data_IF_165015172344
#
_entry.id   IF_165015172344
#
_cell.length_a   1.000
_cell.length_b   1.000
_cell.length_c   1.000
_cell.angle_alpha   90.00
_cell.angle_beta   90.00
_cell.angle_gamma   90.00
#
_symmetry.space_group_name_H-M   'P 1'
#
loop_
_entity.id
_entity.type
_entity.pdbx_description
1 polymer ?
#
# COMPACT_ATOMS: atom_id res chain seq x y z
N UNK A 1 0.14 -20.79 3.83
CA UNK A 1 1.06 -21.08 4.98
C UNK A 1 0.87 -21.00 6.84
N UNK A 2 0.74 -21.91 7.57
CA UNK A 2 -0.21 -22.19 8.63
C UNK A 2 1.27 -21.53 9.57
N UNK A 3 2.37 -21.99 9.62
CA UNK A 3 3.45 -22.50 10.48
C UNK A 3 5.13 -22.06 9.69
N UNK A 4 5.68 -20.97 10.77
CA UNK A 4 7.23 -21.36 9.64
C UNK A 4 7.71 -22.15 11.16
N UNK A 5 8.91 -23.02 10.87
CA UNK A 5 9.34 -23.57 11.23
C UNK A 5 10.82 -22.97 11.98
N UNK A 6 11.47 -23.26 13.13
CA UNK A 6 12.97 -22.92 13.55
C UNK A 6 13.68 -23.13 14.34
N UNK A 7 14.55 -23.17 14.58
CA UNK A 7 15.65 -23.15 16.01
C UNK A 7 16.54 -22.05 16.06
N UNK A 8 17.42 -21.92 17.31
CA UNK A 8 18.84 -21.18 17.23
C UNK A 8 19.49 -20.67 16.30
N UNK A 9 19.43 -21.90 15.37
CA UNK A 9 20.22 -21.30 14.25
C UNK A 9 19.38 -20.63 13.11
N UNK A 10 18.01 -20.16 13.19
CA UNK A 10 16.93 -19.80 12.39
C UNK A 10 16.15 -20.32 11.48
N UNK A 11 15.72 -20.28 10.55
CA UNK A 11 14.53 -21.03 9.86
C UNK A 11 14.81 -21.76 9.33
N UNK A 12 14.26 -23.07 9.69
CA UNK A 12 14.54 -24.41 8.86
C UNK A 12 13.44 -25.32 8.18
N UNK A 13 12.08 -24.54 8.02
CA UNK A 13 11.16 -24.80 6.99
C UNK A 13 9.71 -24.00 7.64
N UNK A 14 8.61 -24.73 6.38
CA UNK A 14 7.32 -24.14 6.90
C UNK A 14 6.27 -25.06 6.34
N UNK A 15 5.30 -25.15 7.58
CA UNK A 15 3.91 -26.15 7.05
C UNK A 15 3.04 -25.01 6.44
N UNK A 16 2.34 -25.39 5.58
CA UNK A 16 1.55 -25.45 4.71
C UNK A 16 0.10 -26.93 4.28
N UNK A 17 -1.20 -25.45 4.48
CA UNK A 17 -2.43 -26.37 4.18
C UNK A 17 -2.55 -26.68 2.72
N UNK A 18 -3.17 -27.56 2.25
CA UNK A 18 -4.06 -26.90 1.28
C UNK A 18 -5.34 -26.54 1.19
N UNK A 19 -5.68 -25.29 0.60
CA UNK A 19 -6.73 -24.90 0.57
C UNK A 19 -8.48 -25.39 0.51
N UNK A 20 -7.95 -26.44 -0.15
CA UNK A 20 -9.40 -27.38 -0.20
C UNK A 20 -9.73 -28.55 0.05
N UNK A 21 -8.49 -29.03 1.31
CA UNK A 21 -8.35 -29.91 2.52
C UNK A 21 -7.68 -29.21 3.38
N UNK A 22 -8.10 -28.82 4.04
CA UNK A 22 -6.88 -28.53 5.66
C UNK A 22 -6.00 -29.34 6.38
N UNK A 23 -6.71 -30.29 6.66
CA UNK A 23 -5.88 -32.02 6.96
C UNK A 23 -5.24 -32.25 6.26
N UNK A 24 -4.76 -32.06 5.06
CA UNK A 24 -3.77 -32.41 4.06
C UNK A 24 -2.54 -31.13 3.97
N UNK A 25 -1.49 -31.32 5.02
CA UNK A 25 -0.60 -30.36 5.18
C UNK A 25 1.34 -30.87 4.75
N UNK A 26 1.65 -29.93 4.58
CA UNK A 26 2.79 -30.35 3.53
C UNK A 26 3.62 -29.22 4.85
N UNK A 27 4.84 -30.08 4.94
CA UNK A 27 5.84 -29.77 5.20
C UNK A 27 7.00 -29.18 4.22
N UNK A 28 7.87 -28.28 4.09
CA UNK A 28 8.91 -27.37 3.13
C UNK A 28 10.04 -27.09 3.89
N UNK A 29 11.34 -27.79 3.51
CA UNK A 29 12.66 -27.35 3.84
C UNK A 29 12.85 -26.01 3.44
N UNK A 30 13.59 -24.81 4.10
CA UNK A 30 13.41 -23.87 3.58
C UNK A 30 14.09 -23.24 4.81
N UNK A 31 15.41 -22.19 4.24
CA UNK A 31 16.05 -21.40 5.36
C UNK A 31 15.81 -19.54 4.96
N UNK A 32 15.37 -19.27 4.76
CA UNK A 32 14.40 -18.06 4.97
C UNK A 32 12.68 -17.99 4.15
N UNK A 33 11.93 -17.37 4.64
CA UNK A 33 10.44 -16.60 4.46
C UNK A 33 10.22 -16.01 4.32
N UNK A 34 9.86 -14.98 3.25
CA UNK A 34 9.23 -13.45 2.86
C UNK A 34 7.71 -13.54 2.42
N UNK A 35 7.13 -12.48 3.65
CA UNK A 35 5.75 -13.07 3.58
C UNK A 35 5.45 -11.73 2.68
N UNK A 36 4.79 -11.44 1.42
CA UNK A 36 4.24 -10.66 0.70
C UNK A 36 3.18 -10.83 0.04
N UNK A 37 2.33 -10.59 1.33
CA UNK A 37 0.62 -10.65 0.98
C UNK A 37 -0.02 -9.61 0.87
N UNK A 38 0.45 -8.55 0.39
CA UNK A 38 0.20 -7.21 -0.24
C UNK A 38 0.73 -6.20 1.20
N UNK A 39 -0.02 -5.32 0.74
CA UNK A 39 -0.02 -3.74 1.87
C UNK A 39 -1.04 -3.24 2.38
N UNK A 40 -1.41 -2.80 3.53
CA UNK A 40 -2.84 -1.88 3.55
C UNK A 40 -2.16 -0.42 4.02
N UNK A 41 -2.89 0.51 2.78
CA UNK A 41 -2.32 1.62 3.47
C UNK A 41 -2.34 2.29 5.03
N UNK A 42 -1.53 3.37 5.30
CA UNK A 42 -1.87 4.10 6.99
C UNK A 42 -2.65 5.01 6.67
N UNK A 43 -3.72 5.04 6.66
CA UNK A 43 -4.69 5.71 6.66
C UNK A 43 -5.39 6.30 7.67
N UNK A 44 -5.60 5.20 8.28
CA UNK A 44 -6.58 5.31 9.40
C UNK A 44 -6.16 6.42 10.79
N UNK A 45 -5.34 6.93 10.25
CA UNK A 45 -5.02 7.98 11.36
C UNK A 45 -6.09 9.38 10.68
N UNK A 46 -6.55 9.48 9.07
CA UNK A 46 -6.94 10.72 8.87
C UNK A 46 -8.66 10.22 8.90
N UNK A 47 -9.29 9.10 9.42
CA UNK A 47 -10.44 8.96 9.86
C UNK A 47 -11.31 9.22 8.30
N UNK A 48 -12.72 9.97 8.85
CA UNK A 48 -13.20 10.27 7.95
C UNK A 48 -13.07 12.06 7.24
N UNK A 49 -11.36 12.09 7.47
CA UNK A 49 -11.67 13.73 6.91
C UNK A 49 -11.47 13.59 5.39
N UNK A 50 -10.26 12.63 4.95
CA UNK A 50 -9.65 12.07 3.66
C UNK A 50 -11.26 11.39 3.05
N UNK A 51 -11.51 11.46 1.67
CA UNK A 51 -12.18 9.98 1.11
C UNK A 51 -11.14 8.77 0.55
N UNK A 52 -11.83 8.03 1.45
CA UNK A 52 -10.75 6.92 0.90
C UNK A 52 -11.77 5.61 0.09
N UNK A 53 -10.99 4.67 -0.74
CA UNK A 53 -11.70 3.80 -1.20
C UNK A 53 -11.98 2.69 -0.86
N UNK A 54 -12.60 1.57 -1.09
CA UNK A 54 -13.14 0.32 -0.08
C UNK A 54 -11.83 -0.41 0.44
N UNK A 55 -10.80 0.00 -0.26
CA UNK A 55 -9.35 -0.91 -0.31
C UNK A 55 -8.17 0.38 0.91
N UNK A 56 -8.61 1.58 1.64
CA UNK A 56 -8.71 2.59 2.11
C UNK A 56 -7.33 3.10 1.42
N UNK A 57 -7.65 3.20 0.12
CA UNK A 57 -6.72 4.47 -0.04
C UNK A 57 -7.41 5.54 -0.52
N UNK A 58 -6.79 6.47 -0.45
CA UNK A 58 -6.77 7.98 -0.68
C UNK A 58 -7.46 8.17 -2.08
N UNK A 59 -8.66 8.51 -2.33
CA UNK A 59 -9.18 8.96 -3.28
C UNK A 59 -8.59 10.61 -4.08
N UNK A 60 -8.23 10.70 -5.34
CA UNK A 60 -7.80 12.33 -5.55
C UNK A 60 -8.78 12.14 -6.60
N UNK A 61 -9.05 13.72 -6.39
CA UNK A 61 -10.09 13.96 -7.09
C UNK A 61 -10.07 14.53 -8.39
N UNK A 62 -10.35 13.08 -9.57
CA UNK A 62 -10.12 13.27 -11.26
C UNK A 62 -11.03 14.46 -12.04
N UNK A 63 -11.99 14.83 -11.00
CA UNK A 63 -12.97 15.86 -11.60
C UNK A 63 -12.11 17.31 -11.71
N UNK A 64 -10.96 17.35 -10.85
CA UNK A 64 -9.75 18.13 -10.73
C UNK A 64 -9.20 18.13 -11.84
N UNK A 65 -8.93 18.99 -13.12
CA UNK A 65 -7.95 19.41 -13.98
C UNK A 65 -6.89 20.22 -13.92
N UNK A 66 -6.71 20.40 -12.56
CA UNK A 66 -5.60 21.37 -12.80
C UNK A 66 -4.69 21.10 -11.60
N UNK A 67 -5.23 20.00 -10.43
CA UNK A 67 -3.92 19.28 -9.78
C UNK A 67 -4.79 18.22 -9.63
N UNK A 68 -3.71 16.99 -10.41
CA UNK A 68 -3.94 16.01 -10.52
C UNK A 68 -3.84 14.92 -9.40
N UNK A 69 -3.45 15.52 -8.38
CA UNK A 69 -3.03 14.90 -7.06
C UNK A 69 -3.69 15.61 -5.75
N UNK A 70 -4.26 16.27 -5.92
CA UNK A 70 -5.66 16.88 -4.89
C UNK A 70 -6.47 15.70 -4.12
N UNK A 71 -6.63 15.99 -2.96
CA UNK A 71 -7.18 15.12 -2.60
C UNK A 71 -8.66 15.03 -2.50
N UNK A 72 -9.74 14.84 -1.79
CA UNK A 72 -11.10 15.93 -1.88
C UNK A 72 -11.48 16.77 -0.95
N UNK A 73 -9.94 17.24 -0.63
CA UNK A 73 -9.73 18.82 0.51
C UNK A 73 -9.08 20.08 -0.34
N UNK A 74 -9.71 20.76 -0.61
CA UNK A 74 -8.67 21.59 -1.22
C UNK A 74 -7.40 21.96 -0.60
N UNK A 75 -6.14 21.68 -1.48
CA UNK A 75 -4.99 22.25 -0.72
C UNK A 75 -4.24 20.86 -0.30
N UNK A 76 -5.30 19.83 -0.27
CA UNK A 76 -4.22 18.34 0.43
C UNK A 76 -4.19 17.92 -0.45
N UNK A 77 -2.69 17.29 -0.72
CA UNK A 77 -2.59 16.17 -1.76
C UNK A 77 -1.61 15.16 -1.22
N UNK A 78 -2.23 14.19 -2.22
CA UNK A 78 -1.93 12.66 -1.91
C UNK A 78 -1.03 11.93 -2.97
N UNK A 79 0.48 11.48 -2.34
CA UNK A 79 1.10 10.66 -3.38
C UNK A 79 1.95 9.45 -2.88
N UNK A 80 2.45 8.73 -3.36
CA UNK A 80 3.24 7.48 -3.12
C UNK A 80 2.08 6.54 -3.41
N UNK A 81 2.50 5.03 -2.44
CA UNK A 81 1.26 4.06 -2.33
C UNK A 81 0.41 4.40 -1.94
N UNK A 82 -0.45 5.02 -0.69
CA UNK A 82 -0.89 6.15 -0.02
C UNK A 82 -2.66 5.97 -1.33
N UNK A 83 -2.41 6.39 -2.35
CA UNK A 83 -2.64 7.20 -3.45
C UNK A 83 -2.84 6.06 -4.20
N UNK A 84 -1.87 5.09 -4.57
CA UNK A 84 -1.81 3.76 -5.81
C UNK A 84 -2.51 2.54 -5.26
N UNK A 85 -3.27 2.41 -5.54
CA UNK A 85 -4.27 0.67 -5.39
C UNK A 85 -3.60 -0.41 -6.22
N UNK A 86 -2.79 -0.12 -7.67
CA UNK A 86 -2.66 -0.75 -8.77
C UNK A 86 -0.95 -0.72 -8.91
N UNK A 87 -0.27 -0.15 -9.14
CA UNK A 87 1.22 -0.43 -9.03
C UNK A 87 1.83 -0.40 -8.00
N UNK A 88 2.17 -0.01 -7.18
CA UNK A 88 2.82 0.43 -5.51
C UNK A 88 4.31 0.19 -5.54
N UNK A 89 4.81 0.70 -6.46
CA UNK A 89 6.28 0.27 -7.14
C UNK A 89 6.68 2.11 -6.47
N UNK A 90 8.27 1.90 -6.37
CA UNK A 90 8.97 2.71 -5.62
C UNK A 90 9.20 4.26 -6.93
N UNK A 91 9.11 3.39 -8.69
CA UNK A 91 9.58 4.54 -9.66
C UNK A 91 8.01 5.13 -9.52
N UNK A 92 6.68 4.71 -9.51
CA UNK A 92 5.35 5.32 -9.61
C UNK A 92 5.40 6.32 -7.97
N UNK A 93 5.81 6.02 -7.50
CA UNK A 93 6.02 6.62 -5.79
C UNK A 93 6.83 8.22 -6.09
N UNK A 94 7.67 8.20 -6.58
CA UNK A 94 8.76 9.10 -7.14
C UNK A 94 8.00 10.14 -7.92
N UNK A 95 7.40 8.99 -9.09
CA UNK A 95 6.52 10.11 -9.77
C UNK A 95 5.65 11.07 -9.36
N UNK A 96 4.50 10.57 -8.79
CA UNK A 96 3.85 11.01 -7.99
C UNK A 96 4.41 11.96 -6.75
N UNK A 97 5.49 11.93 -6.33
CA UNK A 97 5.73 13.01 -5.22
C UNK A 97 6.14 14.34 -5.62
N UNK A 98 6.91 14.22 -6.75
CA UNK A 98 7.20 14.82 -7.99
C UNK A 98 5.48 15.76 -8.27
N UNK A 99 5.06 15.22 -8.64
CA UNK A 99 3.65 15.73 -9.37
C UNK A 99 2.78 16.65 -7.84
N UNK A 100 2.53 16.08 -7.19
CA UNK A 100 2.22 16.47 -5.50
C UNK A 100 2.84 17.97 -5.05
N UNK A 101 4.16 17.87 -5.38
CA UNK A 101 5.36 18.89 -5.51
C UNK A 101 4.34 19.74 -5.86
N UNK A 102 4.78 19.61 -7.16
CA UNK A 102 4.26 20.75 -8.20
C UNK A 102 2.98 21.24 -8.03
N UNK A 103 1.98 20.68 -8.04
CA UNK A 103 0.63 20.89 -7.68
C UNK A 103 0.38 21.68 -6.18
N UNK A 104 1.35 21.51 -5.18
CA UNK A 104 1.25 22.19 -3.90
C UNK A 104 1.83 23.43 -3.92
N UNK A 105 3.19 23.66 -5.31
CA UNK A 105 3.99 25.10 -5.69
C UNK A 105 2.93 26.00 -6.05
N UNK A 106 1.94 25.42 -7.16
CA UNK A 106 1.42 25.80 -7.66
C UNK A 106 0.03 26.80 -7.15
N UNK A 107 -0.51 25.91 -6.25
CA UNK A 107 -1.76 26.31 -5.54
C UNK A 107 -1.48 26.99 -4.39
N UNK A 108 -0.10 27.31 -4.20
CA UNK A 108 0.53 28.19 -2.72
C UNK A 108 0.38 29.92 -4.00
N UNK A 109 0.68 29.43 -5.24
CA UNK A 109 1.31 30.94 -6.32
C UNK A 109 0.12 31.24 -6.51
N UNK A 110 -1.02 30.89 -6.08
CA UNK A 110 -2.77 31.51 -6.46
C UNK A 110 -3.40 31.46 -5.22
N UNK A 111 -2.60 31.44 -3.95
CA UNK A 111 -3.59 31.58 -2.83
C UNK A 111 -2.56 33.47 -2.43
#
# INVERSE_FOLDING_TARGET
MDEVLGDESGVNGIVCSNVNEPSDQTQLDVQGVFIAIGHDPNTSFFGDVLKLDDSNYIILDESNARFSTQTSIEGVFAAGDVADPVYRQAVTSAGSWCMAALDAEKFLEQS
#
